data_IF_033755711181
#
_entry.id   IF_033755711181
#
_cell.length_a   1.000
_cell.length_b   1.000
_cell.length_c   1.000
_cell.angle_alpha   90.00
_cell.angle_beta   90.00
_cell.angle_gamma   90.00
#
_symmetry.space_group_name_H-M   'P 1'
#
loop_
_entity.id
_entity.type
_entity.pdbx_description
1 polymer ?
#
# COMPACT_ATOMS: atom_id res chain seq x y z
N UNK A 1 70.26 -38.42 21.21
CA UNK A 1 70.15 -37.14 20.83
C UNK A 1 68.56 -37.29 19.64
N UNK A 2 67.57 -36.65 21.04
CA UNK A 2 66.02 -37.33 20.70
C UNK A 2 65.26 -35.67 20.52
N UNK A 3 64.93 -35.76 18.94
CA UNK A 3 64.35 -34.36 17.98
C UNK A 3 63.04 -34.35 18.44
N UNK A 4 62.19 -33.27 19.48
CA UNK A 4 61.22 -33.06 19.62
C UNK A 4 60.33 -32.64 18.48
N UNK A 5 59.25 -32.51 17.93
CA UNK A 5 58.66 -32.04 17.03
C UNK A 5 57.42 -31.10 17.26
N UNK A 6 57.95 -29.47 17.18
CA UNK A 6 57.13 -28.19 17.34
C UNK A 6 55.61 -28.38 16.73
N UNK A 7 55.01 -28.07 17.75
CA UNK A 7 53.50 -28.55 17.00
C UNK A 7 53.29 -26.82 16.88
N UNK A 8 52.91 -26.11 15.65
CA UNK A 8 52.67 -24.88 15.13
C UNK A 8 50.80 -24.82 14.89
N UNK A 9 50.15 -24.20 16.30
CA UNK A 9 48.81 -23.81 16.58
C UNK A 9 48.39 -22.96 15.58
N UNK A 10 48.11 -23.32 14.47
CA UNK A 10 46.93 -22.66 13.56
C UNK A 10 45.91 -21.92 14.18
N UNK A 11 45.88 -20.72 14.55
CA UNK A 11 44.80 -19.94 14.96
C UNK A 11 43.74 -19.22 13.83
N UNK A 12 42.36 -19.86 13.87
CA UNK A 12 41.76 -19.57 12.36
C UNK A 12 40.74 -18.72 13.58
N UNK A 13 41.17 -17.25 12.70
CA UNK A 13 40.61 -16.55 12.84
C UNK A 13 39.04 -15.87 11.57
N UNK A 14 37.84 -16.52 12.06
CA UNK A 14 36.40 -15.84 12.04
C UNK A 14 36.26 -14.97 12.03
N UNK A 15 36.32 -14.23 10.71
CA UNK A 15 35.93 -12.86 10.01
C UNK A 15 34.34 -13.02 10.31
N UNK A 16 33.70 -12.68 11.49
CA UNK A 16 32.07 -12.45 11.37
C UNK A 16 31.77 -11.57 10.42
N UNK A 17 31.66 -11.62 9.32
CA UNK A 17 31.01 -10.30 8.49
C UNK A 17 29.81 -9.91 9.39
N UNK A 18 29.34 -9.02 9.78
CA UNK A 18 28.09 -8.04 10.09
C UNK A 18 27.70 -7.22 9.07
N UNK A 19 26.79 -7.85 8.34
CA UNK A 19 26.23 -7.44 7.21
C UNK A 19 25.13 -6.16 7.68
N UNK A 20 26.16 -5.10 7.59
CA UNK A 20 25.49 -3.52 7.96
C UNK A 20 23.64 -3.62 7.41
N UNK A 21 23.18 -3.26 7.41
CA UNK A 21 21.53 -3.18 7.18
C UNK A 21 22.06 -1.49 6.34
N UNK A 22 21.68 -1.95 5.19
CA UNK A 22 21.35 -0.49 4.32
C UNK A 22 20.03 0.08 4.76
N UNK A 23 20.62 0.93 5.05
CA UNK A 23 19.26 2.17 5.66
C UNK A 23 18.25 2.55 4.40
N UNK A 24 17.31 2.17 4.47
CA UNK A 24 16.30 2.70 3.51
C UNK A 24 16.21 4.40 2.80
N UNK A 25 16.12 4.28 1.65
CA UNK A 25 16.88 5.63 1.03
C UNK A 25 15.53 6.58 2.11
N UNK A 26 15.95 7.70 2.35
CA UNK A 26 15.44 8.49 3.49
C UNK A 26 14.13 9.11 2.76
N UNK A 27 13.30 9.41 3.52
CA UNK A 27 11.64 9.57 3.49
C UNK A 27 12.72 11.58 2.99
N UNK A 28 11.67 11.39 1.57
CA UNK A 28 11.78 13.41 1.14
C UNK A 28 11.46 14.36 2.27
N UNK A 29 12.45 15.22 2.57
CA UNK A 29 11.72 15.89 3.75
C UNK A 29 10.74 17.01 3.32
N UNK A 30 9.52 17.12 4.03
CA UNK A 30 8.42 18.37 3.79
C UNK A 30 9.38 19.63 3.30
N UNK A 31 9.08 20.04 2.69
CA UNK A 31 9.71 21.08 2.10
C UNK A 31 8.87 22.62 2.95
N UNK A 32 9.08 22.80 4.19
CA UNK A 32 8.72 23.78 4.69
C UNK A 32 7.60 23.46 6.05
N UNK A 33 7.31 22.47 6.23
CA UNK A 33 7.25 22.33 7.84
C UNK A 33 8.00 20.99 8.65
N UNK A 34 8.37 21.76 9.60
CA UNK A 34 8.94 20.86 10.40
C UNK A 34 8.63 20.18 11.94
N UNK A 35 6.86 20.40 11.56
CA UNK A 35 6.08 19.88 12.20
C UNK A 35 5.09 19.00 11.28
N UNK A 36 5.00 18.77 10.54
CA UNK A 36 4.20 17.54 9.42
C UNK A 36 4.77 16.12 10.32
N UNK A 37 3.18 15.20 10.05
CA UNK A 37 3.51 13.54 10.12
C UNK A 37 4.55 12.93 9.53
N UNK A 38 4.65 13.01 8.20
CA UNK A 38 5.92 12.78 7.25
C UNK A 38 5.42 11.03 6.84
N UNK A 39 6.05 10.92 6.18
CA UNK A 39 6.23 9.51 5.68
C UNK A 39 7.47 8.70 6.38
N UNK A 40 7.42 7.76 7.38
CA UNK A 40 8.87 7.62 8.22
C UNK A 40 9.70 6.78 7.91
N UNK A 41 9.32 6.07 6.91
CA UNK A 41 10.01 4.91 5.69
C UNK A 41 9.55 4.32 4.58
N UNK A 42 9.66 3.83 3.44
CA UNK A 42 9.24 3.74 2.78
C UNK A 42 9.69 2.00 2.79
N UNK A 43 8.51 1.19 2.21
CA UNK A 43 8.73 -0.55 2.46
C UNK A 43 8.18 -0.75 0.84
N UNK A 44 9.49 -1.21 0.05
CA UNK A 44 9.66 -2.23 -1.11
C UNK A 44 9.26 -3.23 -1.29
N UNK A 45 8.05 -3.78 -2.01
CA UNK A 45 6.65 -5.37 -1.50
C UNK A 45 7.58 -6.10 -2.57
N UNK A 46 8.01 -6.98 -2.88
CA UNK A 46 7.79 -8.20 -3.72
C UNK A 46 7.47 -9.38 -3.77
N UNK A 47 6.78 -9.38 -5.04
CA UNK A 47 5.45 -10.41 -4.78
C UNK A 47 6.03 -12.04 -4.93
N UNK A 48 7.64 -12.05 -5.20
CA UNK A 48 8.10 -13.28 -5.36
C UNK A 48 8.43 -13.76 -3.51
N UNK A 49 8.41 -12.92 -2.65
CA UNK A 49 8.25 -13.05 -0.87
C UNK A 49 7.02 -12.88 -0.24
N UNK A 50 6.46 -11.90 -0.68
CA UNK A 50 5.26 -11.67 -0.28
C UNK A 50 4.02 -11.43 -1.18
N UNK A 51 3.55 -12.65 -1.63
CA UNK A 51 2.51 -12.19 -2.81
C UNK A 51 1.28 -12.09 -2.70
N UNK A 52 0.59 -11.90 -1.25
CA UNK A 52 -0.52 -11.57 -0.22
C UNK A 52 -0.40 -10.68 0.76
N UNK A 53 -0.88 -9.93 1.36
CA UNK A 53 -0.81 -9.43 2.34
C UNK A 53 -2.45 -8.90 2.76
N UNK A 54 -2.44 -8.58 4.55
CA UNK A 54 -3.42 -7.99 5.38
C UNK A 54 -4.52 -9.22 5.78
N UNK A 55 -4.24 -9.00 7.20
CA UNK A 55 -5.05 -10.28 7.87
C UNK A 55 -6.48 -10.59 7.95
N UNK A 56 -6.96 -9.84 7.27
CA UNK A 56 -8.41 -10.01 7.53
C UNK A 56 -8.54 -10.67 6.07
N UNK A 57 -7.72 -11.36 5.71
CA UNK A 57 -8.18 -11.94 3.87
C UNK A 57 -6.94 -12.95 4.43
N UNK A 58 -5.68 -12.49 4.17
CA UNK A 58 -4.69 -13.23 4.34
C UNK A 58 -4.25 -14.03 5.51
N UNK A 59 -3.08 -15.25 5.77
CA UNK A 59 -2.38 -15.24 7.09
C UNK A 59 -1.22 -14.01 7.02
N UNK A 60 -1.15 -13.85 6.41
CA UNK A 60 0.36 -12.72 7.09
C UNK A 60 -0.03 -11.03 6.23
N UNK A 61 0.97 -10.20 6.90
CA UNK A 61 0.83 -9.01 6.07
C UNK A 61 2.16 -8.46 5.80
N UNK A 62 1.99 -7.06 5.70
CA UNK A 62 3.89 -6.16 5.69
C UNK A 62 4.44 -6.83 7.00
N UNK A 63 5.61 -6.52 6.68
CA UNK A 63 6.65 -6.45 7.93
C UNK A 63 6.46 -4.68 8.34
N UNK A 64 5.46 -4.84 9.23
CA UNK A 64 5.60 -3.54 10.01
C UNK A 64 5.63 -3.47 11.26
N UNK A 65 6.67 -2.24 11.89
CA UNK A 65 6.82 -2.36 13.38
C UNK A 65 5.58 -1.83 13.87
N UNK A 66 5.44 -2.39 15.92
CA UNK A 66 4.41 -1.37 15.99
C UNK A 66 3.96 -0.08 16.00
N UNK A 67 2.65 0.60 16.07
CA UNK A 67 2.51 1.84 15.36
C UNK A 67 2.97 2.44 13.94
N UNK A 68 3.38 1.00 13.27
CA UNK A 68 3.50 1.83 12.03
C UNK A 68 1.94 1.76 11.01
N UNK A 69 1.82 2.44 10.09
CA UNK A 69 0.35 2.54 9.72
C UNK A 69 0.77 2.06 8.10
N UNK A 70 0.35 1.41 6.99
CA UNK A 70 0.55 1.76 5.72
C UNK A 70 -1.47 2.15 5.43
N UNK A 71 -1.64 3.71 4.67
CA UNK A 71 -2.79 4.17 3.83
C UNK A 71 -2.87 4.00 3.23
N UNK A 72 -3.90 3.42 2.57
CA UNK A 72 -4.63 2.64 1.56
C UNK A 72 -6.21 3.44 1.41
N UNK A 73 -6.33 4.06 -0.04
CA UNK A 73 -7.50 4.11 -0.43
C UNK A 73 -8.29 3.39 -1.83
N UNK A 74 -9.56 3.10 -1.90
CA UNK A 74 -9.67 2.44 -3.03
C UNK A 74 -10.98 3.06 -3.62
N UNK A 75 -11.54 2.77 -5.29
CA UNK A 75 -12.13 3.50 -6.10
C UNK A 75 -12.08 4.33 -6.51
N UNK A 76 -11.09 5.26 -6.46
CA UNK A 76 -11.29 6.50 -6.56
C UNK A 76 -10.56 6.68 -8.52
N UNK A 77 -10.22 7.47 -8.74
CA UNK A 77 -10.72 9.05 -8.22
C UNK A 77 -11.95 9.28 -8.51
N UNK A 78 -12.47 10.13 -7.54
CA UNK A 78 -13.40 11.06 -7.72
C UNK A 78 -13.86 12.31 -7.49
N UNK A 79 -14.65 12.94 -8.43
CA UNK A 79 -14.99 14.30 -8.49
C UNK A 79 -15.01 14.99 -6.81
N UNK A 80 -14.39 16.11 -6.10
CA UNK A 80 -15.03 16.69 -5.20
C UNK A 80 -14.27 15.90 -3.73
N UNK A 81 -13.46 14.53 -4.10
CA UNK A 81 -13.05 13.72 -2.89
C UNK A 81 -11.72 13.85 -2.78
N UNK A 82 -11.26 12.77 -4.19
CA UNK A 82 -9.92 12.60 -3.98
C UNK A 82 -8.97 13.67 -3.90
N UNK A 83 -9.08 15.24 -4.43
CA UNK A 83 -8.84 16.55 -4.21
C UNK A 83 -8.49 16.63 -3.12
N UNK A 84 -9.45 16.69 -2.03
CA UNK A 84 -9.13 16.83 -0.47
C UNK A 84 -8.69 16.13 0.42
N UNK A 85 -8.85 14.47 -0.21
CA UNK A 85 -7.60 13.88 0.49
C UNK A 85 -6.22 14.02 0.08
N UNK A 86 -5.74 13.53 -1.19
CA UNK A 86 -4.84 14.57 -1.59
C UNK A 86 -4.44 15.59 -1.07
N UNK A 87 -4.75 16.67 -0.73
CA UNK A 87 -4.74 17.90 0.07
C UNK A 87 -4.02 17.80 1.19
N UNK A 88 -5.24 16.62 2.01
CA UNK A 88 -4.67 16.53 3.79
C UNK A 88 -3.79 15.89 3.88
N UNK A 89 -3.69 15.10 2.97
CA UNK A 89 -1.71 14.27 3.07
C UNK A 89 -0.93 15.27 2.50
N UNK A 90 -0.84 16.00 1.25
CA UNK A 90 0.19 16.38 1.15
C UNK A 90 0.38 17.52 2.26
N UNK A 91 -0.84 18.12 3.26
CA UNK A 91 -0.20 19.23 3.99
C UNK A 91 0.25 18.30 4.93
N UNK A 92 0.35 17.36 5.53
CA UNK A 92 1.29 15.80 6.28
C UNK A 92 2.42 15.29 5.94
N UNK A 93 2.50 15.98 4.27
CA UNK A 93 3.54 15.51 3.54
C UNK A 93 4.02 13.41 3.59
N UNK A 94 2.72 13.07 3.86
CA UNK A 94 2.25 11.70 3.85
C UNK A 94 2.05 10.70 2.68
N UNK A 95 2.51 10.06 2.31
CA UNK A 95 2.05 9.25 1.00
C UNK A 95 1.52 7.99 1.21
N UNK A 96 0.95 7.33 0.44
CA UNK A 96 -0.31 6.31 0.70
C UNK A 96 -0.35 5.81 -0.85
N UNK A 97 -1.07 4.75 -0.95
CA UNK A 97 -1.58 3.82 -1.96
C UNK A 97 -3.03 3.62 -2.18
N UNK A 98 -2.95 4.13 -3.65
CA UNK A 98 -4.22 4.42 -4.29
C UNK A 98 -4.51 3.21 -5.00
N UNK A 99 -5.70 2.14 -4.43
CA UNK A 99 -6.31 1.24 -5.79
C UNK A 99 -7.64 1.57 -6.70
N UNK A 100 -6.88 1.99 -7.63
CA UNK A 100 -7.87 3.14 -8.55
C UNK A 100 -8.62 1.58 -9.88
N UNK A 101 -9.64 2.09 -9.76
CA UNK A 101 -10.84 2.23 -10.70
C UNK A 101 -10.19 2.13 -12.37
N UNK A 102 -10.58 1.25 -13.11
CA UNK A 102 -10.00 1.56 -14.64
C UNK A 102 -10.88 2.69 -15.11
N UNK A 103 -12.29 2.83 -15.02
CA UNK A 103 -13.20 3.29 -15.22
C UNK A 103 -12.71 5.13 -14.52
N UNK A 104 -12.60 4.72 -13.49
CA UNK A 104 -12.19 6.58 -12.47
C UNK A 104 -11.68 7.12 -13.19
N UNK A 105 -10.25 6.11 -13.06
CA UNK A 105 -8.66 7.00 -13.94
C UNK A 105 -8.84 7.70 -15.34
N UNK A 106 -9.94 6.97 -16.11
CA UNK A 106 -10.20 7.53 -17.46
C UNK A 106 -11.18 8.77 -16.97
N UNK A 107 -12.13 8.53 -16.23
CA UNK A 107 -13.18 9.94 -16.07
C UNK A 107 -12.47 10.79 -15.64
N UNK A 108 -11.71 11.11 -14.56
CA UNK A 108 -10.85 11.68 -13.59
C UNK A 108 -9.23 11.72 -14.25
N UNK A 109 -8.51 11.86 -15.31
CA UNK A 109 -7.63 11.78 -15.54
C UNK A 109 -6.41 12.38 -14.84
N UNK A 110 -6.87 13.76 -15.04
CA UNK A 110 -6.05 14.90 -13.58
C UNK A 110 -5.66 14.58 -12.62
N UNK A 111 -6.81 13.84 -12.25
CA UNK A 111 -6.79 13.42 -10.82
C UNK A 111 -5.53 12.20 -10.16
N UNK A 112 -6.13 11.10 -11.33
CA UNK A 112 -5.12 10.09 -11.22
C UNK A 112 -3.51 10.41 -11.67
N UNK A 113 -3.33 11.34 -12.45
CA UNK A 113 -1.78 11.63 -12.63
C UNK A 113 -1.68 12.63 -11.50
N UNK A 114 -2.39 13.48 -10.79
CA UNK A 114 -1.95 14.51 -9.80
C UNK A 114 -1.36 13.51 -8.41
N UNK A 115 -2.23 12.24 -8.33
CA UNK A 115 -2.36 11.17 -7.38
C UNK A 115 -0.52 10.35 -7.58
N UNK A 116 0.27 10.61 -8.90
CA UNK A 116 1.43 9.90 -9.03
C UNK A 116 2.28 11.31 -8.63
N UNK A 117 1.95 12.11 -9.45
CA UNK A 117 2.68 13.43 -8.92
C UNK A 117 3.59 13.98 -7.73
N UNK A 118 2.18 13.95 -6.78
CA UNK A 118 2.35 14.26 -5.48
C UNK A 118 3.02 12.56 -5.01
N UNK A 119 3.62 11.56 -5.39
CA UNK A 119 4.73 10.58 -4.87
C UNK A 119 3.51 9.90 -4.31
N UNK A 120 2.50 9.40 -4.39
CA UNK A 120 1.33 8.26 -4.13
C UNK A 120 1.94 7.41 -4.57
N UNK A 121 1.84 5.93 -4.37
CA UNK A 121 1.63 4.88 -4.86
C UNK A 121 0.26 4.48 -6.46
N UNK A 122 0.04 4.46 -6.91
CA UNK A 122 -1.35 3.77 -7.67
C UNK A 122 -0.81 2.45 -7.99
N UNK A 123 -2.06 1.31 -7.52
CA UNK A 123 -2.29 0.35 -7.67
C UNK A 123 -3.68 0.36 -8.53
N UNK A 124 -3.90 -0.95 -8.49
CA UNK A 124 -5.18 -1.46 -9.23
C UNK A 124 -6.69 -2.35 -8.78
N UNK A 125 -7.98 -1.79 -9.38
CA UNK A 125 -8.90 -1.97 -8.42
C UNK A 125 -10.10 -2.49 -9.12
N UNK A 126 -9.45 -3.39 -10.33
CA UNK A 126 -10.57 -3.59 -11.63
C UNK A 126 -10.87 -2.37 -12.32
N UNK A 127 -11.36 -2.99 -13.52
CA UNK A 127 -12.21 -1.79 -14.39
C UNK A 127 -13.51 -0.83 -13.67
N UNK A 128 -14.43 -1.52 -13.15
CA UNK A 128 -15.98 -1.47 -12.95
C UNK A 128 -15.98 -2.02 -11.21
N UNK A 129 -15.48 -2.28 -11.09
CA UNK A 129 -15.68 -2.93 -9.65
C UNK A 129 -16.88 -3.86 -9.19
N UNK A 130 -16.72 -4.96 -10.16
CA UNK A 130 -17.36 -6.39 -9.86
C UNK A 130 -17.12 -6.94 -8.64
N UNK A 131 -17.58 -8.10 -7.80
CA UNK A 131 -17.68 -9.22 -7.43
C UNK A 131 -16.75 -10.43 -7.97
N UNK A 132 -15.42 -10.33 -8.18
CA UNK A 132 -15.24 -11.19 -9.47
C UNK A 132 -15.06 -12.85 -8.81
N UNK A 133 -15.45 -13.42 -7.86
CA UNK A 133 -15.74 -14.73 -7.50
C UNK A 133 -16.96 -14.79 -7.81
N UNK A 134 -17.58 -13.96 -8.37
CA UNK A 134 -19.27 -14.35 -8.70
C UNK A 134 -19.22 -13.92 -10.28
N UNK A 135 -18.12 -13.98 -10.91
CA UNK A 135 -17.93 -14.29 -12.57
C UNK A 135 -17.01 -15.32 -12.65
N UNK A 136 -17.19 -15.39 -14.29
CA UNK A 136 -16.41 -16.79 -14.79
C UNK A 136 -15.16 -16.36 -14.89
N UNK A 137 -14.44 -17.38 -14.52
CA UNK A 137 -12.60 -16.60 -14.29
C UNK A 137 -12.03 -16.20 -15.64
N UNK A 138 -12.57 -16.09 -16.92
CA UNK A 138 -11.53 -15.70 -18.16
C UNK A 138 -12.94 -14.21 -17.85
N UNK A 139 -13.81 -13.80 -17.43
CA UNK A 139 -14.75 -12.75 -17.68
C UNK A 139 -14.02 -11.84 -16.48
N UNK A 140 -13.68 -12.48 -15.17
CA UNK A 140 -13.13 -11.63 -14.02
C UNK A 140 -11.54 -11.33 -14.75
N UNK A 141 -11.21 -12.01 -15.25
CA UNK A 141 -9.33 -11.87 -15.74
C UNK A 141 -9.73 -10.72 -16.71
N UNK A 142 -10.62 -10.99 -17.79
CA UNK A 142 -10.21 -10.04 -18.56
C UNK A 142 -11.22 -8.42 -18.02
N UNK A 143 -11.49 -8.43 -17.05
CA UNK A 143 -11.98 -7.35 -15.95
C UNK A 143 -10.63 -6.63 -15.19
N UNK A 144 -10.14 -7.68 -15.07
CA UNK A 144 -8.15 -6.85 -14.01
C UNK A 144 -7.74 -6.34 -15.29
N UNK A 145 -7.48 -7.11 -16.50
CA UNK A 145 -6.58 -6.89 -17.27
C UNK A 145 -7.17 -5.21 -17.83
N UNK A 146 -8.30 -5.21 -18.61
CA UNK A 146 -9.07 -3.74 -18.57
C UNK A 146 -8.47 -2.78 -17.64
N UNK A 147 -8.66 -3.02 -16.41
CA UNK A 147 -8.55 -2.13 -15.45
C UNK A 147 -7.24 -1.12 -15.37
N UNK A 148 -6.08 -2.81 -15.30
CA UNK A 148 -4.51 -2.66 -15.59
C UNK A 148 -4.13 -1.41 -16.77
N UNK A 149 -4.78 -1.89 -17.71
CA UNK A 149 -4.74 -1.18 -19.24
C UNK A 149 -5.12 0.12 -19.18
N UNK A 150 -6.21 0.53 -18.49
CA UNK A 150 -6.86 2.09 -18.44
C UNK A 150 -6.04 2.52 -17.44
N UNK A 151 -5.97 2.06 -16.25
CA UNK A 151 -4.94 3.00 -15.32
C UNK A 151 -3.26 3.40 -15.74
N UNK A 152 -2.67 2.23 -16.16
CA UNK A 152 -1.73 2.37 -17.08
C UNK A 152 -1.64 3.93 -18.10
N UNK A 153 -2.37 3.33 -19.00
CA UNK A 153 -3.02 3.96 -20.35
C UNK A 153 -2.77 5.78 -19.59
N UNK A 154 -3.41 5.98 -18.82
CA UNK A 154 -4.17 6.93 -18.48
C UNK A 154 -2.59 7.74 -17.45
N UNK A 155 -1.91 6.82 -16.97
CA UNK A 155 -0.98 7.35 -16.18
C UNK A 155 0.41 8.01 -17.25
N UNK A 156 0.93 6.52 -17.90
CA UNK A 156 2.12 6.42 -18.58
C UNK A 156 2.14 6.48 -19.92
N UNK A 157 1.25 6.39 -20.71
CA UNK A 157 0.42 6.38 -22.26
C UNK A 157 0.95 5.01 -22.50
N UNK A 158 0.98 3.54 -21.63
CA UNK A 158 1.28 2.92 -22.25
C UNK A 158 0.36 1.82 -21.51
N UNK A 159 0.29 0.44 -21.77
CA UNK A 159 -0.43 -0.90 -20.76
C UNK A 159 0.43 -2.01 -21.69
N UNK A 160 0.76 -2.76 -20.52
CA UNK A 160 1.41 -4.45 -20.32
C UNK A 160 0.64 -5.21 -19.49
N UNK A 161 1.09 -6.40 -19.83
CA UNK A 161 0.62 -7.56 -19.37
C UNK A 161 0.83 -7.46 -18.09
N UNK A 162 1.93 -7.03 -17.64
CA UNK A 162 2.61 -6.94 -15.97
C UNK A 162 2.23 -5.07 -15.62
N UNK A 163 1.06 -4.64 -14.93
CA UNK A 163 1.31 -3.26 -14.83
C UNK A 163 2.01 -2.50 -14.18
N UNK A 164 2.26 -1.32 -14.47
CA UNK A 164 3.87 -0.40 -13.57
C UNK A 164 4.08 -0.85 -12.54
N UNK A 165 2.75 -0.61 -11.59
CA UNK A 165 2.83 -1.37 -9.84
C UNK A 165 2.03 -2.51 -10.03
N UNK A 166 2.54 -3.77 -9.92
CA UNK A 166 2.45 -4.83 -9.98
C UNK A 166 1.37 -5.00 -7.96
N UNK A 167 0.49 -4.13 -8.15
CA UNK A 167 -0.09 -4.22 -7.09
C UNK A 167 -1.85 -4.23 -7.31
N UNK A 168 -2.89 -5.00 -6.28
CA UNK A 168 -4.09 -5.25 -6.64
C UNK A 168 -4.80 -5.67 -5.87
N UNK A 169 -5.92 -5.18 -5.83
CA UNK A 169 -7.24 -5.36 -3.92
C UNK A 169 -8.32 -5.60 -5.05
N UNK A 170 -8.86 -6.88 -4.91
CA UNK A 170 -10.33 -7.20 -5.16
C UNK A 170 -11.12 -6.84 -4.61
N UNK A 171 -12.08 -6.09 -5.48
CA UNK A 171 -13.46 -5.49 -4.85
C UNK A 171 -14.36 -6.45 -4.07
N UNK A 172 -14.30 -5.51 -3.02
CA UNK A 172 -14.63 -6.35 -1.89
C UNK A 172 -14.25 -7.45 -1.54
N UNK A 173 -13.14 -7.51 -1.54
CA UNK A 173 -12.62 -8.32 -1.26
C UNK A 173 -12.44 -10.25 -1.62
N UNK A 174 -13.56 -10.18 -2.74
CA UNK A 174 -14.26 -11.01 -3.14
C UNK A 174 -13.23 -11.89 -4.65
N UNK A 175 -12.20 -12.41 -3.70
CA UNK A 175 -11.15 -13.22 -4.59
C UNK A 175 -11.22 -14.83 -4.82
N UNK A 176 -10.92 -15.66 -5.55
CA UNK A 176 -10.66 -16.76 -5.37
C UNK A 176 -9.70 -18.09 -6.04
N UNK A 177 -9.32 -18.43 -5.18
CA UNK A 177 -8.21 -19.47 -5.44
C UNK A 177 -7.52 -19.65 -7.14
N UNK A 178 -8.18 -19.70 -8.51
CA UNK A 178 -7.83 -19.49 -9.32
C UNK A 178 -7.23 -17.90 -9.95
N UNK A 179 -8.22 -17.01 -9.59
CA UNK A 179 -7.44 -15.46 -9.80
C UNK A 179 -6.10 -15.07 -8.72
N UNK A 180 -6.30 -15.68 -7.73
CA UNK A 180 -5.06 -15.18 -6.61
C UNK A 180 -3.83 -15.93 -7.19
N UNK A 181 -4.00 -17.18 -7.86
CA UNK A 181 -2.67 -18.15 -8.40
C UNK A 181 -2.37 -17.55 -9.52
N UNK A 182 -3.01 -17.23 -10.13
CA UNK A 182 -3.15 -16.54 -11.50
C UNK A 182 -2.48 -14.88 -11.39
N UNK A 183 -2.66 -14.36 -10.74
CA UNK A 183 -1.98 -12.94 -10.12
C UNK A 183 -0.98 -13.00 -9.54
N UNK A 184 -0.66 -14.04 -9.00
CA UNK A 184 0.36 -14.52 -8.22
C UNK A 184 1.57 -14.86 -9.51
N UNK A 185 1.53 -16.09 -10.05
CA UNK A 185 1.98 -16.35 -11.35
C UNK A 185 2.75 -14.79 -12.35
N UNK A 186 1.62 -13.94 -11.87
CA UNK A 186 2.46 -12.42 -12.90
C UNK A 186 3.09 -11.53 -12.22
N UNK A 187 3.46 -12.27 -11.05
CA UNK A 187 4.56 -10.95 -10.48
C UNK A 187 3.46 -10.03 -9.33
N UNK A 188 2.10 -10.43 -9.45
CA UNK A 188 0.98 -9.49 -8.74
C UNK A 188 0.80 -9.62 -7.15
N UNK A 189 1.40 -8.67 -6.85
CA UNK A 189 0.85 -8.49 -5.28
C UNK A 189 -0.92 -8.75 -4.76
N UNK A 190 -1.51 -9.18 -3.97
CA UNK A 190 -3.05 -8.58 -3.72
C UNK A 190 -2.72 -8.50 -2.37
N UNK A 191 -3.41 -7.07 -2.19
CA UNK A 191 -3.74 -6.87 -1.16
C UNK A 191 -5.13 -7.42 -0.77
N UNK A 192 -4.88 -7.40 0.80
CA UNK A 192 -6.03 -6.90 1.27
C UNK A 192 -6.18 -5.86 2.54
N UNK A 193 -6.30 -6.16 3.74
CA UNK A 193 -6.35 -4.89 4.53
C UNK A 193 -6.35 -5.63 5.73
N UNK A 194 -5.33 -4.59 7.12
CA UNK A 194 -5.66 -5.17 8.25
C UNK A 194 -6.92 -5.25 9.15
N UNK A 195 -7.01 -3.90 8.81
CA UNK A 195 -8.12 -3.14 9.41
C UNK A 195 -8.90 -1.95 8.45
N UNK A 196 -9.88 -1.79 8.23
CA UNK A 196 -10.90 -0.56 7.73
C UNK A 196 -11.46 0.02 8.29
N UNK A 197 -11.58 1.50 8.11
CA UNK A 197 -12.50 2.48 7.82
C UNK A 197 -14.28 2.26 8.42
N UNK A 198 -14.23 1.24 7.56
CA UNK A 198 -16.19 1.01 7.31
C UNK A 198 -16.63 2.64 6.72
N UNK A 199 -16.11 2.65 5.76
CA UNK A 199 -16.84 4.67 5.50
C UNK A 199 -17.95 4.02 4.38
N UNK A 200 -17.72 2.90 3.51
CA UNK A 200 -18.88 2.21 3.22
C UNK A 200 -19.99 2.44 3.89
N UNK A 201 -20.24 2.06 5.28
CA UNK A 201 -21.74 2.33 6.26
C UNK A 201 -21.92 4.25 6.36
N UNK A 202 -23.02 4.23 5.97
CA UNK A 202 -23.79 5.69 6.65
C UNK A 202 -23.21 5.81 8.46
N UNK A 203 -22.45 7.09 7.94
CA UNK A 203 -21.85 7.80 9.25
C UNK A 203 -21.11 9.17 9.52
N UNK A 204 -21.46 10.11 10.01
CA UNK A 204 -20.78 10.92 10.37
C UNK A 204 -18.87 11.30 10.23
N UNK A 205 -18.38 11.95 9.86
CA UNK A 205 -16.82 11.92 9.74
C UNK A 205 -16.59 11.89 11.35
N UNK A 206 -17.04 12.00 12.60
CA UNK A 206 -16.61 12.52 13.51
C UNK A 206 -16.82 10.41 14.01
N UNK A 207 -17.68 9.87 13.89
CA UNK A 207 -18.34 8.31 14.13
C UNK A 207 -16.57 7.20 13.36
N UNK A 208 -17.03 7.90 11.75
CA UNK A 208 -15.96 7.26 11.28
C UNK A 208 -14.26 7.40 11.86
N UNK A 209 -13.91 8.96 12.57
CA UNK A 209 -13.07 9.13 13.04
C UNK A 209 -12.64 8.38 14.21
N UNK A 210 -13.22 8.11 15.13
CA UNK A 210 -13.89 7.42 16.19
C UNK A 210 -13.70 6.13 16.19
N UNK A 211 -14.20 5.18 15.36
CA UNK A 211 -14.14 4.30 14.72
C UNK A 211 -12.88 3.37 13.86
N UNK A 212 -12.26 4.04 13.18
CA UNK A 212 -10.89 4.03 12.72
C UNK A 212 -9.81 4.01 13.57
N UNK A 213 -9.83 4.98 14.86
CA UNK A 213 -8.74 5.48 15.79
C UNK A 213 -8.59 4.28 16.92
N UNK A 214 -10.26 3.90 17.41
CA UNK A 214 -10.32 2.89 18.03
C UNK A 214 -9.32 1.18 17.06
N UNK A 215 -9.83 1.11 15.97
CA UNK A 215 -9.11 -0.12 15.40
C UNK A 215 -7.77 0.13 15.22
N UNK A 216 -6.91 0.97 14.93
CA UNK A 216 -6.10 1.35 15.13
C UNK A 216 -5.10 1.11 16.22
N UNK A 217 -5.75 1.77 16.95
CA UNK A 217 -5.48 1.33 18.48
C UNK A 217 -5.27 0.23 18.97
N UNK A 218 -6.11 -1.09 19.12
CA UNK A 218 -6.68 -1.99 19.08
C UNK A 218 -5.23 -2.96 18.27
N UNK A 219 -5.26 -2.71 16.94
CA UNK A 219 -4.56 -3.67 16.15
C UNK A 219 -2.94 -3.08 16.41
N UNK A 220 -2.29 -2.05 16.71
CA UNK A 220 -1.12 -1.06 16.97
C UNK A 220 -0.50 -1.08 15.34
N UNK A 221 -1.56 -0.85 14.82
CA UNK A 221 -1.41 -0.17 13.30
C UNK A 221 -1.78 -1.18 12.19
N UNK A 222 -1.11 -1.18 10.79
CA UNK A 222 -0.78 -2.36 10.04
C UNK A 222 -1.62 -1.32 8.86
N UNK A 223 -2.29 -2.12 7.55
CA UNK A 223 -2.96 -1.95 6.71
C UNK A 223 -3.97 -1.48 6.86
N UNK A 224 -4.51 -0.04 6.47
CA UNK A 224 -5.40 0.61 6.67
C UNK A 224 -6.25 1.01 5.83
N UNK A 225 -7.71 0.51 5.05
CA UNK A 225 -8.58 0.94 3.66
C UNK A 225 -9.28 1.55 4.29
N UNK A 226 -9.53 2.58 3.40
CA UNK A 226 -10.53 3.75 3.21
C UNK A 226 -10.44 3.94 1.58
N UNK A 227 -11.97 4.49 1.45
CA UNK A 227 -12.17 5.09 0.26
C UNK A 227 -12.33 6.24 0.10
N UNK A 228 -11.66 7.12 -1.03
CA UNK A 228 -11.51 8.11 -1.59
C UNK A 228 -12.51 8.46 -2.05
N UNK A 229 -13.35 8.28 -2.44
CA UNK A 229 -14.17 8.85 -3.14
C UNK A 229 -16.04 8.83 -1.64
N UNK A 230 -15.43 8.69 -0.56
CA UNK A 230 -16.23 9.29 0.61
C UNK A 230 -15.87 10.60 0.96
N UNK A 231 -17.12 11.07 1.49
CA UNK A 231 -17.13 12.64 1.74
C UNK A 231 -16.75 12.51 3.43
N UNK A 232 -17.59 11.38 3.89
CA UNK A 232 -17.57 11.41 5.45
C UNK A 232 -15.55 11.31 5.57
N UNK A 233 -14.80 10.56 4.72
CA UNK A 233 -13.07 9.74 4.68
C UNK A 233 -12.46 11.51 4.49
N UNK A 234 -12.82 11.81 3.23
CA UNK A 234 -11.91 13.32 2.69
C UNK A 234 -12.33 13.90 3.79
N UNK A 235 -13.39 14.47 4.72
CA UNK A 235 -13.65 15.69 5.95
C UNK A 235 -12.90 14.61 7.12
N UNK A 236 -13.23 13.85 7.70
CA UNK A 236 -12.29 13.42 8.86
C UNK A 236 -10.60 13.11 8.69
N UNK A 237 -10.19 13.00 7.27
CA UNK A 237 -8.44 12.28 7.47
C UNK A 237 -7.82 13.51 8.10
N UNK A 238 -8.09 14.64 7.99
CA UNK A 238 -7.17 15.72 8.90
C UNK A 238 -6.84 15.31 10.32
N UNK A 239 -8.24 15.36 10.82
CA UNK A 239 -8.08 14.76 12.31
C UNK A 239 -7.53 13.50 12.32
N UNK A 240 -7.92 12.35 11.58
CA UNK A 240 -7.00 11.00 11.72
C UNK A 240 -5.64 11.22 11.51
N UNK A 241 -5.09 12.11 10.73
CA UNK A 241 -3.61 12.32 10.35
C UNK A 241 -2.71 12.78 12.09
N UNK A 242 -3.76 14.10 12.59
CA UNK A 242 -3.25 14.41 13.82
C UNK A 242 -3.49 13.61 14.72
N UNK A 243 -4.25 12.48 14.65
CA UNK A 243 -4.15 10.99 15.43
C UNK A 243 -2.83 10.35 15.58
N UNK A 244 -2.57 10.43 14.47
CA UNK A 244 -1.46 9.36 14.26
C UNK A 244 -0.41 10.36 14.85
N UNK A 245 0.20 11.47 14.42
CA UNK A 245 0.68 12.07 14.95
C UNK A 245 1.19 12.11 16.04
N UNK A 246 0.17 12.75 16.89
CA UNK A 246 0.37 13.02 18.25
C UNK A 246 0.45 11.39 19.09
N UNK A 247 -0.20 10.23 18.46
CA UNK A 247 0.03 8.99 19.06
C UNK A 247 1.44 8.31 18.61
N UNK A 248 2.27 9.59 18.44
CA UNK A 248 3.32 8.54 17.84
C UNK A 248 3.47 7.79 16.55
N UNK A 249 2.52 7.23 15.77
CA UNK A 249 2.18 6.21 14.84
C UNK A 249 3.42 7.01 13.51
N UNK A 250 3.82 5.76 12.94
CA UNK A 250 4.60 6.27 11.47
C UNK A 250 3.92 5.82 10.28
N UNK A 251 3.74 6.52 9.67
CA UNK A 251 3.49 6.14 7.82
C UNK A 251 4.00 5.64 7.33
N UNK A 252 4.11 4.41 6.94
CA UNK A 252 4.85 3.97 6.23
C UNK A 252 4.35 3.71 4.34
N UNK A 253 4.99 4.01 3.43
CA UNK A 253 4.91 3.82 2.12
C UNK A 253 5.82 2.41 1.45
N UNK A 254 4.26 2.42 0.88
CA UNK A 254 4.98 0.71 -0.07
C UNK A 254 4.75 1.28 -1.23
N UNK A 255 6.20 0.43 -1.72
CA UNK A 255 6.17 0.72 -3.60
C UNK A 255 6.19 -0.78 -3.74
N UNK A 256 6.26 -1.07 -5.06
CA UNK A 256 7.17 -2.14 -6.22
C UNK A 256 8.22 -2.16 -5.27
N UNK A 257 9.38 -3.68 -5.38
CA UNK A 257 10.53 -3.98 -5.54
C UNK A 257 10.96 -3.51 -6.83
N UNK A 258 12.09 -3.28 -6.98
CA UNK A 258 12.64 -2.85 -8.13
C UNK A 258 12.82 -4.31 -8.25
N UNK A 259 13.11 -4.99 -9.80
CA UNK A 259 13.54 -6.18 -10.30
C UNK A 259 14.75 -6.59 -10.28
#
# INVERSE_FOLDING_TARGET
MKMRPSIALLALVLATSAARAEAAPDATPCRGSTDALGTARILPVDAAVTPRVGRKHFPQTLALAPKEVVLTFDDGPAAGTTGQVLDALKRECVRASFFLLGRSALAYPELARRTVSEGHTVAHHTFSHPLLDRMPPGAAEAEIDRGFAAVDATLYGRSGRVPHTPFFRFPGFASSPVLLDRLERRGIVVFGADLWASDWDPMSPRQQLQLVVGRVEANRGGIVLFHDTKRQTAAMLPGFLRFLKNGGYRVVHVVAASP
#
